data_IF_339290273057
#
_entry.id   IF_339290273057
#
_cell.length_a   1.000
_cell.length_b   1.000
_cell.length_c   1.000
_cell.angle_alpha   90.00
_cell.angle_beta   90.00
_cell.angle_gamma   90.00
#
_symmetry.space_group_name_H-M   'P 1'
#
loop_
_entity.id
_entity.type
_entity.pdbx_description
1 polymer ?
#
# COMPACT_ATOMS: atom_id res chain seq x y z
N UNK A 1 15.55 4.76 13.37
CA UNK A 1 16.04 3.50 14.30
C UNK A 1 16.03 3.50 15.79
N UNK A 2 14.68 4.75 16.34
CA UNK A 2 14.80 5.07 17.75
C UNK A 2 13.11 4.61 17.98
N UNK A 3 12.59 3.53 17.18
CA UNK A 3 11.11 3.04 17.50
C UNK A 3 9.70 3.74 17.29
N UNK A 4 10.23 4.64 16.78
CA UNK A 4 9.06 6.19 17.10
C UNK A 4 8.42 5.40 15.50
N UNK A 5 6.60 5.23 15.49
CA UNK A 5 5.74 4.80 14.38
C UNK A 5 5.46 6.28 13.64
N UNK A 6 5.69 5.88 12.38
CA UNK A 6 5.34 7.09 11.22
C UNK A 6 3.70 6.42 10.92
N UNK A 7 2.61 7.67 11.13
CA UNK A 7 1.63 7.65 10.91
C UNK A 7 1.28 8.22 9.41
N UNK A 8 1.16 7.87 8.29
CA UNK A 8 0.70 8.92 7.54
C UNK A 8 -0.52 9.32 7.24
N UNK A 9 -1.06 10.13 7.15
CA UNK A 9 -2.16 10.86 6.90
C UNK A 9 -2.73 10.90 5.58
N UNK A 10 -2.02 10.49 4.74
CA UNK A 10 -2.60 9.97 3.14
C UNK A 10 -1.93 8.66 2.91
N UNK A 11 -2.29 7.53 3.38
CA UNK A 11 -2.17 6.10 2.72
C UNK A 11 -2.33 5.94 2.36
N UNK A 12 -3.61 6.11 1.49
CA UNK A 12 -4.24 5.73 0.36
C UNK A 12 -3.54 6.09 -1.40
N UNK A 13 -2.85 7.30 -0.63
CA UNK A 13 -2.20 8.21 -1.97
C UNK A 13 -0.58 7.68 -2.36
N UNK A 14 -0.01 7.31 -3.51
CA UNK A 14 1.13 6.73 -3.83
C UNK A 14 2.15 8.25 -3.98
N UNK A 15 2.97 8.49 -4.15
CA UNK A 15 3.73 9.54 -4.48
C UNK A 15 4.47 10.05 -5.93
N UNK A 16 4.09 8.29 -6.51
CA UNK A 16 4.17 7.94 -8.24
C UNK A 16 3.63 9.30 -9.21
N UNK A 17 4.19 9.32 -9.93
CA UNK A 17 3.26 10.64 -10.65
C UNK A 17 2.38 9.51 -11.94
N UNK A 18 1.08 10.53 -12.28
CA UNK A 18 0.51 9.82 -13.01
C UNK A 18 0.35 8.71 -14.25
N UNK A 19 1.81 9.17 -14.50
CA UNK A 19 2.27 8.54 -16.12
C UNK A 19 3.10 7.06 -15.10
N UNK A 20 3.77 6.83 -14.36
CA UNK A 20 4.22 5.86 -13.61
C UNK A 20 3.16 4.71 -13.46
N UNK A 21 2.77 3.65 -13.87
CA UNK A 21 1.82 2.33 -14.19
C UNK A 21 2.18 1.49 -13.16
N UNK A 22 3.05 1.64 -12.14
CA UNK A 22 4.19 0.09 -11.32
C UNK A 22 2.86 -0.58 -10.87
N UNK A 23 2.48 0.35 -9.64
CA UNK A 23 1.03 0.44 -9.00
C UNK A 23 0.44 -0.42 -9.71
N UNK A 24 0.01 0.37 -10.86
CA UNK A 24 -1.31 -0.62 -11.80
C UNK A 24 -0.87 -2.05 -12.43
N UNK A 25 0.28 -2.32 -12.20
CA UNK A 25 0.77 -3.43 -13.04
C UNK A 25 1.00 -4.82 -11.92
N UNK A 26 1.44 -4.14 -10.29
CA UNK A 26 1.48 -4.95 -9.60
C UNK A 26 0.17 -5.36 -8.99
N UNK A 27 -0.83 -4.19 -9.11
CA UNK A 27 -2.09 -4.46 -8.77
C UNK A 27 -2.94 -5.73 -9.41
N UNK A 28 -2.61 -5.67 -10.91
CA UNK A 28 -2.93 -6.80 -12.04
C UNK A 28 -2.05 -7.76 -11.63
N UNK A 29 -0.89 -7.79 -11.07
CA UNK A 29 -0.33 -9.31 -10.65
C UNK A 29 -0.97 -9.67 -9.57
N UNK A 30 -1.42 -9.15 -8.62
CA UNK A 30 -2.15 -9.53 -7.74
C UNK A 30 -3.79 -9.82 -7.30
N UNK A 31 -4.14 -9.10 -8.57
CA UNK A 31 -5.75 -9.00 -8.49
C UNK A 31 -6.24 -8.18 -7.29
N UNK A 32 -5.54 -7.58 -6.95
CA UNK A 32 -6.18 -6.47 -5.83
C UNK A 32 -6.32 -4.63 -6.92
N UNK A 33 -6.65 -4.03 -5.92
CA UNK A 33 -6.33 -2.46 -6.54
C UNK A 33 -5.36 -1.73 -6.01
N UNK A 34 -5.14 -1.06 -7.11
CA UNK A 34 -3.65 -0.03 -6.69
C UNK A 34 -3.61 0.52 -5.09
N UNK A 35 -5.19 0.78 -4.72
CA UNK A 35 -5.05 1.70 -2.77
C UNK A 35 -4.87 0.28 -2.16
N UNK A 36 -4.98 -0.71 -2.22
CA UNK A 36 -4.24 -2.28 -1.33
C UNK A 36 -3.18 -2.52 -1.83
N UNK A 37 -2.37 -2.48 -3.02
CA UNK A 37 -1.08 -2.30 -3.50
C UNK A 37 -0.19 -1.26 -2.20
N UNK A 38 -0.83 0.15 -2.61
CA UNK A 38 -0.19 1.42 -2.11
C UNK A 38 0.33 0.76 -0.48
N UNK A 39 -0.66 0.40 0.50
CA UNK A 39 -1.51 -0.14 1.69
C UNK A 39 -0.40 -1.08 1.75
N UNK A 40 -0.19 -2.12 1.32
CA UNK A 40 0.88 -3.51 0.86
C UNK A 40 2.25 -2.86 1.09
N UNK A 41 2.21 -2.01 0.78
CA UNK A 41 3.68 -1.70 0.71
C UNK A 41 4.34 -1.03 1.47
N UNK A 42 3.25 0.34 2.02
CA UNK A 42 3.81 0.97 3.11
C UNK A 42 4.03 0.01 4.28
N UNK A 43 3.27 -1.47 4.65
CA UNK A 43 3.08 -1.77 5.58
C UNK A 43 4.02 -2.73 5.40
N UNK A 44 4.90 -3.41 3.96
CA UNK A 44 5.88 -3.89 3.87
C UNK A 44 7.42 -2.97 4.89
N UNK A 45 7.04 -1.66 3.89
CA UNK A 45 8.66 -1.08 4.51
C UNK A 45 8.86 -1.13 5.66
N UNK A 46 8.68 -0.78 6.75
CA UNK A 46 8.81 -1.16 7.82
C UNK A 46 7.40 -1.12 8.80
N UNK A 47 8.16 -2.44 10.36
CA UNK A 47 7.37 -2.62 11.12
C UNK A 47 6.37 -1.49 11.91
N UNK A 48 7.65 -0.35 11.97
CA UNK A 48 6.91 0.93 12.45
C UNK A 48 6.27 1.84 11.70
N UNK A 49 5.75 1.84 10.59
CA UNK A 49 4.54 2.09 9.56
C UNK A 49 3.68 1.83 9.86
N UNK A 50 2.32 2.56 10.84
CA UNK A 50 0.82 2.55 10.49
C UNK A 50 0.36 3.40 9.76
N UNK A 51 -0.41 2.98 8.65
CA UNK A 51 -0.90 3.29 7.82
C UNK A 51 -2.50 3.51 8.63
N UNK A 52 -3.08 4.50 7.99
CA UNK A 52 -4.43 4.64 8.18
C UNK A 52 -5.56 5.52 7.13
N UNK A 53 -5.64 4.46 6.53
CA UNK A 53 -6.81 4.58 5.63
C UNK A 53 -7.75 5.04 5.85
N UNK A 54 -8.21 6.38 5.47
CA UNK A 54 -9.74 6.55 5.29
C UNK A 54 -10.73 6.26 4.80
N UNK A 55 -11.96 5.87 5.11
CA UNK A 55 -13.16 5.79 4.16
C UNK A 55 -14.65 5.62 4.62
N UNK A 56 -15.58 6.32 3.93
CA UNK A 56 -17.28 5.86 4.16
C UNK A 56 -17.59 5.37 3.87
N UNK A 57 -17.14 4.27 2.93
CA UNK A 57 -17.49 3.23 1.87
C UNK A 57 -17.17 2.00 2.68
N UNK A 58 -18.28 0.74 3.07
CA UNK A 58 -18.00 -0.50 3.71
C UNK A 58 -17.11 -1.56 3.30
N UNK A 59 -17.22 -0.99 1.39
CA UNK A 59 -16.82 -2.06 0.78
C UNK A 59 -15.26 -1.71 0.36
N UNK A 60 -15.23 0.09 0.48
CA UNK A 60 -13.46 0.15 0.33
C UNK A 60 -12.91 -0.27 2.12
N UNK A 61 -13.97 0.07 3.19
CA UNK A 61 -13.36 -0.99 4.31
C UNK A 61 -12.76 -2.45 4.08
N UNK A 62 -13.57 -2.97 3.53
CA UNK A 62 -13.15 -4.63 3.51
C UNK A 62 -11.91 -4.58 2.70
N UNK A 63 -11.70 -3.80 1.52
CA UNK A 63 -10.78 -3.78 0.43
C UNK A 63 -9.45 -2.92 1.51
N UNK A 64 -9.67 -1.86 1.90
CA UNK A 64 -8.24 -1.69 2.97
C UNK A 64 -8.37 -2.96 4.07
N UNK A 65 -8.32 -3.64 4.15
CA UNK A 65 -8.07 -4.53 5.57
C UNK A 65 -7.74 -5.53 4.55
N UNK A 66 -7.90 -6.07 3.21
CA UNK A 66 -7.40 -7.38 3.00
C UNK A 66 -6.13 -6.63 2.30
N UNK A 67 -5.33 -5.70 2.24
CA UNK A 67 -4.20 -5.12 2.12
C UNK A 67 -3.15 -5.59 2.88
N UNK A 68 -3.31 -5.98 3.90
CA UNK A 68 -2.77 -6.68 4.72
C UNK A 68 -2.14 -7.66 5.03
N UNK A 69 -3.00 -8.77 4.20
CA UNK A 69 -2.79 -10.00 3.69
C UNK A 69 -1.95 -10.09 2.17
N UNK A 70 -1.98 -9.02 1.62
CA UNK A 70 -1.29 -9.39 0.61
C UNK A 70 0.21 -8.97 0.68
N UNK A 71 1.12 -10.16 0.39
CA UNK A 71 2.60 -10.27 0.36
C UNK A 71 3.46 -9.99 -1.16
N UNK A 72 3.83 -8.77 -0.52
CA UNK A 72 4.68 -8.51 -1.45
C UNK A 72 6.39 -8.91 -1.49
N UNK A 73 6.84 -9.31 -2.68
CA UNK A 73 8.43 -10.42 -2.88
C UNK A 73 9.42 -9.08 -2.65
N UNK A 74 10.14 -9.22 -2.75
CA UNK A 74 11.36 -8.70 -2.72
C UNK A 74 11.70 -7.80 -4.09
N UNK A 75 11.35 -8.31 -4.97
CA UNK A 75 11.38 -7.83 -6.22
C UNK A 75 10.43 -6.98 -6.67
N UNK A 76 9.08 -7.26 -5.81
CA UNK A 76 7.80 -5.80 -6.17
C UNK A 76 8.40 -5.10 -5.27
N UNK A 77 9.14 -5.13 -4.16
CA UNK A 77 9.41 -4.26 -3.67
C UNK A 77 10.87 -2.92 -4.35
N UNK A 78 11.48 -3.84 -4.76
CA UNK A 78 12.41 -3.18 -5.10
C UNK A 78 12.13 -2.17 -7.05
N UNK A 79 10.88 -3.80 -7.87
CA UNK A 79 10.08 -2.47 -8.69
C UNK A 79 9.09 -1.41 -8.53
N UNK A 80 8.70 -1.46 -7.43
CA UNK A 80 7.94 0.01 -6.77
C UNK A 80 8.97 0.92 -6.06
N UNK A 81 9.94 0.76 -5.80
CA UNK A 81 11.50 1.92 -5.28
C UNK A 81 11.35 2.84 -6.29
#
# INVERSE_FOLDING_TARGET
>A
KNEIPLVPYFSLLNSMSKKDNRIAEIAQKYQATEAQINLAWLLHRSPWILPIPGTSSLKHFEENLKAADIKLTEEDMKFLE
#
